data_IF_237145470627
#
_entry.id   IF_237145470627
#
_cell.length_a   1.000
_cell.length_b   1.000
_cell.length_c   1.000
_cell.angle_alpha   90.00
_cell.angle_beta   90.00
_cell.angle_gamma   90.00
#
_symmetry.space_group_name_H-M   'P 1'
#
loop_
_entity.id
_entity.type
_entity.pdbx_description
1 polymer ?
#
# COMPACT_ATOMS: atom_id res chain seq x y z
N UNK A 1 16.44 -42.31 2.69
CA UNK A 1 16.45 -41.19 3.72
C UNK A 1 16.99 -40.01 3.44
N UNK A 2 18.24 -39.52 2.64
CA UNK A 2 18.80 -38.45 2.11
C UNK A 2 18.37 -37.74 1.07
N UNK A 3 17.98 -38.66 -0.27
CA UNK A 3 17.12 -38.66 -1.27
C UNK A 3 15.59 -37.87 -1.05
N UNK A 4 14.64 -37.74 -0.15
CA UNK A 4 13.85 -37.55 0.38
C UNK A 4 13.62 -35.96 0.51
N UNK A 5 14.77 -35.67 1.32
CA UNK A 5 14.81 -34.40 2.33
C UNK A 5 15.66 -33.66 0.98
N UNK A 6 16.14 -33.45 -0.12
CA UNK A 6 17.01 -32.94 -1.29
C UNK A 6 15.55 -32.22 -2.02
N UNK A 7 14.35 -33.24 -2.03
CA UNK A 7 13.13 -33.23 -2.90
C UNK A 7 11.92 -32.09 -2.09
N UNK A 8 12.10 -32.45 -0.38
CA UNK A 8 11.14 -31.54 0.42
C UNK A 8 12.19 -29.81 0.11
N UNK A 9 13.04 -29.53 0.00
CA UNK A 9 13.56 -28.42 0.19
C UNK A 9 13.66 -27.68 -0.74
N UNK A 10 13.59 -28.45 -2.42
CA UNK A 10 13.77 -27.92 -3.83
C UNK A 10 11.89 -26.86 -4.13
N UNK A 11 10.94 -27.58 -2.92
CA UNK A 11 9.50 -27.35 -2.82
C UNK A 11 9.55 -25.62 -2.44
N UNK A 12 10.07 -25.42 -1.38
CA UNK A 12 9.91 -24.67 -0.54
C UNK A 12 11.00 -23.53 -1.60
N UNK A 13 11.54 -23.74 -2.08
CA UNK A 13 12.76 -22.86 -3.28
C UNK A 13 12.13 -21.47 -4.62
N UNK A 14 10.73 -22.79 -4.74
CA UNK A 14 10.08 -22.24 -5.85
C UNK A 14 8.87 -21.27 -5.48
N UNK A 15 8.52 -20.95 -4.22
CA UNK A 15 7.25 -19.96 -4.00
C UNK A 15 8.07 -18.96 -3.36
N UNK A 16 9.15 -18.48 -3.51
CA UNK A 16 10.23 -17.37 -3.69
C UNK A 16 10.46 -16.60 -4.89
N UNK A 17 10.07 -17.80 -6.22
CA UNK A 17 10.99 -16.50 -7.34
C UNK A 17 9.77 -16.21 -7.85
N UNK A 18 8.34 -16.55 -7.26
CA UNK A 18 7.04 -16.18 -8.64
C UNK A 18 6.89 -14.29 -8.06
N UNK A 19 7.97 -13.37 -7.79
CA UNK A 19 7.47 -12.42 -7.36
C UNK A 19 8.33 -10.93 -8.21
N UNK A 20 8.17 -12.07 -9.66
CA UNK A 20 9.10 -11.26 -10.98
C UNK A 20 8.39 -10.76 -11.82
N UNK A 21 7.03 -11.64 -12.01
CA UNK A 21 6.29 -11.25 -13.28
C UNK A 21 5.43 -10.36 -13.35
N UNK A 22 5.63 -9.40 -13.78
CA UNK A 22 4.98 -7.76 -13.79
C UNK A 22 4.08 -7.23 -12.91
N UNK A 23 5.05 -6.04 -12.76
CA UNK A 23 3.76 -4.62 -11.91
C UNK A 23 4.75 -3.63 -12.40
N UNK A 24 4.66 -3.17 -13.54
CA UNK A 24 5.45 -2.00 -13.87
C UNK A 24 3.89 -1.12 -13.98
N UNK A 25 3.21 -0.78 -12.56
CA UNK A 25 2.62 0.25 -12.77
C UNK A 25 3.10 1.25 -11.24
N UNK A 26 4.61 1.33 -11.32
CA UNK A 26 5.04 2.19 -10.28
C UNK A 26 4.93 3.79 -9.99
N UNK A 27 4.08 4.08 -8.97
CA UNK A 27 3.59 4.83 -8.71
C UNK A 27 4.97 5.77 -8.26
N UNK A 28 5.44 7.35 -9.06
CA UNK A 28 6.35 7.63 -8.54
C UNK A 28 6.78 7.88 -7.01
N UNK A 29 5.82 8.15 -6.33
CA UNK A 29 6.11 8.49 -4.74
C UNK A 29 6.93 6.66 -4.56
N UNK A 30 7.08 6.02 -4.80
CA UNK A 30 7.79 4.75 -4.17
C UNK A 30 9.15 4.47 -4.79
N UNK A 31 9.97 5.69 -5.20
CA UNK A 31 11.05 5.96 -5.04
C UNK A 31 11.77 6.45 -4.35
N UNK A 32 11.21 6.84 -3.14
CA UNK A 32 12.26 7.59 -2.24
C UNK A 32 11.86 6.35 -0.46
N UNK A 33 13.40 5.79 -1.19
CA UNK A 33 13.44 5.03 -0.02
C UNK A 33 14.41 5.92 1.28
N UNK A 34 13.68 6.04 2.61
CA UNK A 34 13.92 6.30 3.79
C UNK A 34 15.29 6.94 3.96
N UNK A 35 15.20 8.37 4.05
CA UNK A 35 15.52 9.20 5.00
C UNK A 35 14.74 9.43 6.30
N UNK A 36 15.57 8.80 7.50
CA UNK A 36 15.05 9.55 8.51
C UNK A 36 14.02 9.61 9.05
N UNK A 37 12.63 8.33 10.00
CA UNK A 37 12.02 9.04 10.81
C UNK A 37 12.86 7.94 12.31
N UNK A 38 13.25 8.41 12.83
CA UNK A 38 13.80 8.31 14.45
C UNK A 38 12.78 8.32 15.25
N UNK A 39 12.58 7.57 15.83
CA UNK A 39 11.35 6.53 17.08
C UNK A 39 10.75 8.11 17.75
N UNK A 40 10.10 8.65 16.79
CA UNK A 40 8.45 9.31 18.07
C UNK A 40 7.44 8.75 18.04
N UNK A 41 6.46 8.95 18.58
CA UNK A 41 4.82 8.63 18.15
C UNK A 41 4.32 9.50 16.93
N UNK A 42 4.11 8.69 16.02
CA UNK A 42 3.26 8.43 14.51
C UNK A 42 1.63 9.32 14.74
N UNK A 43 1.74 9.48 16.30
CA UNK A 43 0.47 9.81 16.47
C UNK A 43 0.20 11.65 16.16
N UNK A 44 -0.73 11.75 15.31
CA UNK A 44 -0.98 13.55 14.70
C UNK A 44 -0.04 13.68 13.28
N UNK A 45 0.60 12.69 13.27
CA UNK A 45 0.81 12.49 11.69
C UNK A 45 -0.08 12.83 10.72
N UNK A 46 0.06 13.42 9.37
CA UNK A 46 -0.71 13.87 8.54
C UNK A 46 -0.23 12.23 7.53
N UNK A 47 -1.67 11.79 7.23
CA UNK A 47 -1.88 10.79 6.11
C UNK A 47 -2.72 10.71 4.37
N UNK A 48 -2.17 10.78 3.96
CA UNK A 48 -2.91 11.33 2.30
C UNK A 48 -3.29 10.15 1.88
N UNK A 49 -4.49 10.03 1.65
CA UNK A 49 -5.65 8.42 1.10
C UNK A 49 -6.30 9.49 0.08
N UNK A 50 -5.98 8.65 -1.56
CA UNK A 50 -6.21 9.17 -2.65
C UNK A 50 -7.25 7.80 -3.50
N UNK A 51 -8.71 8.35 -3.24
CA UNK A 51 -9.42 7.67 -4.00
C UNK A 51 -9.82 7.72 -5.03
N UNK A 52 -9.85 6.74 -6.15
CA UNK A 52 -10.61 6.95 -7.65
C UNK A 52 -11.34 7.61 -8.07
N UNK A 53 -12.55 7.70 -7.33
CA UNK A 53 -13.84 8.62 -7.82
C UNK A 53 -15.21 8.56 -7.10
N UNK A 54 -15.53 9.57 -6.77
CA UNK A 54 -16.78 9.98 -6.30
C UNK A 54 -18.05 9.27 -6.81
N UNK A 55 -18.07 9.01 -7.98
CA UNK A 55 -18.85 8.11 -8.77
C UNK A 55 -19.74 6.50 -8.06
N UNK A 56 -18.63 6.15 -7.53
CA UNK A 56 -18.91 4.78 -6.80
C UNK A 56 -19.35 4.59 -5.24
N UNK A 57 -20.30 4.60 -5.15
CA UNK A 57 -21.10 4.28 -3.67
C UNK A 57 -19.75 3.71 -2.84
N UNK A 58 -19.38 2.19 -3.49
CA UNK A 58 -18.46 1.50 -2.91
C UNK A 58 -16.80 2.20 -2.25
N UNK A 59 -16.55 3.00 -3.23
CA UNK A 59 -15.37 3.88 -3.24
C UNK A 59 -15.81 5.20 -2.29
N UNK A 60 -16.81 5.50 -1.85
CA UNK A 60 -17.18 6.50 -1.12
C UNK A 60 -17.17 5.69 0.41
N UNK A 61 -17.67 4.89 1.05
CA UNK A 61 -17.69 3.90 1.69
C UNK A 61 -16.15 3.54 2.20
N UNK A 62 -15.55 3.16 1.33
CA UNK A 62 -14.04 2.33 1.61
C UNK A 62 -13.35 3.75 1.99
N UNK A 63 -13.04 4.97 1.39
CA UNK A 63 -13.11 5.48 1.76
C UNK A 63 -13.23 6.54 3.03
N UNK A 64 -14.51 6.35 3.44
CA UNK A 64 -15.03 7.04 4.63
C UNK A 64 -14.24 5.93 5.85
N UNK A 65 -14.49 4.52 5.48
CA UNK A 65 -14.34 3.69 6.69
C UNK A 65 -12.59 3.74 6.83
N UNK A 66 -11.34 4.19 5.83
CA UNK A 66 -10.26 4.00 5.88
C UNK A 66 -9.79 5.40 6.30
N UNK A 67 -10.56 6.40 6.66
CA UNK A 67 -10.46 7.87 7.06
C UNK A 67 -10.27 7.65 8.71
N UNK A 68 -12.13 7.29 8.82
CA UNK A 68 -12.37 6.54 10.10
C UNK A 68 -11.31 5.45 11.13
N UNK A 69 -10.89 4.61 10.46
CA UNK A 69 -9.87 3.65 11.21
C UNK A 69 -8.41 4.60 11.27
N UNK A 70 -7.95 5.35 10.78
CA UNK A 70 -6.68 6.46 10.73
C UNK A 70 -6.80 7.32 11.49
N UNK A 71 -8.30 8.05 11.53
CA UNK A 71 -8.43 9.04 12.71
C UNK A 71 -8.13 8.35 14.02
N UNK A 72 -9.07 7.08 14.22
CA UNK A 72 -8.88 6.59 15.24
C UNK A 72 -7.85 6.27 16.26
N UNK A 73 -6.61 6.01 15.16
CA UNK A 73 -5.26 5.98 15.34
C UNK A 73 -4.70 6.99 15.83
N UNK A 74 -4.94 8.06 15.88
CA UNK A 74 -4.35 9.07 16.07
C UNK A 74 -4.02 10.08 15.01
N UNK A 75 -4.11 9.78 13.56
CA UNK A 75 -3.74 10.34 12.38
C UNK A 75 -4.03 10.96 12.27
N UNK A 76 -4.16 12.40 11.52
CA UNK A 76 -5.01 13.42 10.51
C UNK A 76 -5.22 12.80 9.09
N UNK A 77 -6.13 12.89 8.92
CA UNK A 77 -6.58 11.95 7.50
C UNK A 77 -6.82 13.32 6.33
N UNK A 78 -6.20 13.54 5.44
CA UNK A 78 -6.47 14.73 3.54
C UNK A 78 -7.19 13.23 2.90
N UNK A 79 -8.46 13.07 2.66
CA UNK A 79 -9.21 12.03 1.75
C UNK A 79 -9.41 12.90 0.49
N UNK A 80 -8.82 12.33 -0.18
CA UNK A 80 -9.11 12.54 -1.81
C UNK A 80 -9.60 11.76 -2.89
N UNK A 81 -10.28 12.63 -3.70
CA UNK A 81 -11.35 11.42 -5.12
C UNK A 81 -9.97 12.51 -6.44
N UNK A 82 -9.88 11.67 -7.29
CA UNK A 82 -8.78 11.67 -8.00
C UNK A 82 -9.89 11.90 -9.55
N UNK A 83 -11.27 11.20 -9.31
CA UNK A 83 -11.69 11.23 -10.66
C UNK A 83 -11.70 10.08 -11.80
N UNK A 84 -10.84 9.10 -11.34
CA UNK A 84 -9.60 8.56 -12.52
C UNK A 84 -8.74 9.13 -13.24
N UNK A 85 -8.18 10.27 -12.79
CA UNK A 85 -7.06 10.99 -13.52
C UNK A 85 -6.18 10.93 -13.05
N UNK A 86 -5.41 10.38 -13.45
CA UNK A 86 -3.94 9.97 -13.35
C UNK A 86 -3.04 11.08 -12.61
N UNK A 87 -2.90 12.21 -13.43
CA UNK A 87 -2.46 13.46 -12.63
C UNK A 87 -2.56 13.53 -11.56
N UNK A 88 -4.25 13.78 -11.17
CA UNK A 88 -4.65 14.32 -9.68
C UNK A 88 -4.57 13.31 -8.77
N UNK A 89 -4.38 11.89 -9.48
CA UNK A 89 -4.15 10.84 -8.10
C UNK A 89 -2.54 10.95 -7.77
N UNK A 90 -1.95 11.34 -8.31
CA UNK A 90 -0.30 11.39 -8.29
C UNK A 90 0.08 12.68 -6.99
N UNK A 91 -1.12 13.70 -7.26
CA UNK A 91 -0.86 15.35 -6.01
C UNK A 91 -0.38 14.77 -5.10
#
# INVERSE_FOLDING_TARGET
MRLGRIAGLASAAALAVTMTACGSSQKTVDAQASTGATGGGTAGALVGVTMPTKSSERWIHDGDNVKSQLEKLGYKVDLQYAENDIPTQAN
#
